data_IF_579905575156
#
_entry.id   IF_579905575156
#
_cell.length_a   1.000
_cell.length_b   1.000
_cell.length_c   1.000
_cell.angle_alpha   90.00
_cell.angle_beta   90.00
_cell.angle_gamma   90.00
#
_symmetry.space_group_name_H-M   'P 1'
#
loop_
_entity.id
_entity.type
_entity.pdbx_description
1 polymer ?
#
# COMPACT_ATOMS: atom_id res chain seq x y z
N UNK A 1 4.74 25.28 6.86
CA UNK A 1 4.81 24.56 5.80
C UNK A 1 4.04 23.62 5.21
N UNK A 2 3.45 23.53 4.30
CA UNK A 2 2.86 22.00 4.12
C UNK A 2 3.34 21.88 2.73
N UNK A 3 3.88 20.24 2.77
CA UNK A 3 4.45 19.73 1.61
C UNK A 3 2.78 19.16 0.82
N UNK A 4 3.26 19.49 -0.65
CA UNK A 4 1.87 19.27 -1.44
C UNK A 4 2.49 17.82 -1.90
N UNK A 5 3.47 17.62 -2.25
CA UNK A 5 3.97 16.48 -3.12
C UNK A 5 5.23 15.46 -2.11
N UNK A 6 4.90 14.42 -2.22
CA UNK A 6 5.89 13.22 -1.64
C UNK A 6 7.26 13.33 -2.50
N UNK A 7 8.11 13.84 -1.96
CA UNK A 7 9.82 13.65 -2.33
C UNK A 7 9.85 12.48 -2.59
N UNK A 8 11.00 11.94 -3.30
CA UNK A 8 11.88 10.68 -3.88
C UNK A 8 12.38 10.30 -1.86
N UNK A 9 13.26 11.51 -1.85
CA UNK A 9 13.65 11.17 -0.37
C UNK A 9 13.02 11.45 0.72
N UNK A 10 11.68 11.59 1.08
CA UNK A 10 11.01 11.63 2.31
C UNK A 10 9.97 10.50 1.84
N UNK A 11 9.59 10.05 0.70
CA UNK A 11 9.11 8.56 0.68
C UNK A 11 10.21 7.05 1.20
N UNK A 12 11.37 7.79 0.94
CA UNK A 12 11.91 6.55 1.15
C UNK A 12 12.65 6.67 3.08
N UNK A 13 12.75 7.90 3.51
CA UNK A 13 12.26 7.56 5.08
C UNK A 13 11.47 7.26 5.47
N UNK A 14 10.06 7.58 5.18
CA UNK A 14 8.37 7.21 5.30
C UNK A 14 8.60 5.18 5.54
N UNK A 15 9.44 4.99 4.87
CA UNK A 15 9.31 3.52 4.70
C UNK A 15 10.42 2.68 4.94
N UNK A 16 9.60 1.95 6.37
CA UNK A 16 10.82 1.02 7.12
C UNK A 16 11.17 0.00 6.70
N UNK A 17 10.54 -1.07 6.32
CA UNK A 17 10.60 -1.70 5.03
C UNK A 17 9.75 -2.12 4.32
N UNK A 18 10.17 -3.28 3.22
CA UNK A 18 9.36 -3.42 2.11
C UNK A 18 9.39 -5.65 2.61
N UNK A 19 8.03 -5.80 3.07
CA UNK A 19 8.12 -7.46 3.48
C UNK A 19 7.44 -8.04 1.55
N UNK A 20 8.32 -8.97 0.92
CA UNK A 20 8.14 -9.55 -0.42
C UNK A 20 7.66 -11.10 -0.25
N UNK A 21 6.47 -11.38 -0.47
CA UNK A 21 6.47 -12.75 -0.27
C UNK A 21 6.52 -13.54 -1.33
N UNK A 22 7.22 -14.66 -1.16
CA UNK A 22 6.65 -16.23 -2.20
C UNK A 22 5.76 -15.59 -3.19
N UNK A 23 5.69 -15.84 -4.56
CA UNK A 23 4.33 -15.26 -5.31
C UNK A 23 3.27 -17.32 -5.10
N UNK A 24 2.32 -17.00 -5.01
CA UNK A 24 1.12 -17.92 -4.63
C UNK A 24 0.76 -18.19 -5.84
N UNK A 25 0.18 -19.53 -6.47
CA UNK A 25 -0.77 -20.02 -8.00
C UNK A 25 0.15 -20.46 -8.94
N UNK A 26 -0.41 -20.89 -10.10
CA UNK A 26 0.25 -21.08 -10.88
C UNK A 26 -0.32 -20.56 -12.09
N UNK A 27 0.71 -20.80 -13.48
CA UNK A 27 0.26 -20.55 -14.31
C UNK A 27 0.42 -19.01 -14.56
N UNK A 28 -0.87 -18.19 -15.37
CA UNK A 28 -1.36 -17.15 -15.84
C UNK A 28 -2.13 -16.75 -14.47
N UNK A 29 -2.71 -17.16 -12.85
CA UNK A 29 -2.84 -17.03 -12.16
C UNK A 29 -2.29 -17.03 -10.95
N UNK A 30 -1.01 -16.16 -10.66
CA UNK A 30 -0.23 -15.95 -9.69
C UNK A 30 -0.59 -14.49 -8.91
N UNK A 31 -0.34 -14.71 -7.63
CA UNK A 31 -0.31 -13.48 -6.50
C UNK A 31 0.94 -13.62 -5.90
N UNK A 32 1.32 -12.34 -5.92
CA UNK A 32 2.30 -11.69 -4.84
C UNK A 32 1.61 -10.70 -4.37
N UNK A 33 2.31 -10.92 -2.59
CA UNK A 33 1.97 -10.31 -1.50
C UNK A 33 3.51 -9.06 -1.30
N UNK A 34 2.77 -7.92 -1.51
CA UNK A 34 4.17 -7.31 -0.87
C UNK A 34 3.17 -6.51 0.29
N UNK A 35 3.92 -6.05 1.40
CA UNK A 35 3.69 -5.18 2.91
C UNK A 35 4.64 -4.28 2.94
N UNK A 36 4.74 -2.96 2.92
CA UNK A 36 4.78 -1.86 2.89
C UNK A 36 4.87 -1.28 4.73
N UNK A 37 5.83 -1.24 5.24
CA UNK A 37 5.55 -1.02 6.50
C UNK A 37 6.23 0.48 6.52
N UNK A 38 5.40 1.41 7.22
CA UNK A 38 6.02 3.06 7.03
C UNK A 38 6.31 3.10 8.43
N UNK A 39 7.66 3.93 8.69
CA UNK A 39 7.70 4.58 10.07
C UNK A 39 7.13 5.65 9.86
N UNK A 40 6.11 6.04 10.81
CA UNK A 40 4.76 6.99 11.52
C UNK A 40 6.13 7.97 11.94
N UNK A 41 6.91 8.85 10.99
CA UNK A 41 7.61 9.87 11.07
C UNK A 41 6.53 11.36 11.40
N UNK A 42 5.20 11.44 11.97
CA UNK A 42 4.80 12.55 12.22
C UNK A 42 3.27 12.39 12.80
N UNK A 43 2.51 13.18 12.76
CA UNK A 43 0.90 12.84 13.19
C UNK A 43 0.26 13.18 11.92
N UNK A 44 -0.42 12.15 11.34
CA UNK A 44 -1.06 11.89 10.56
C UNK A 44 -2.97 11.84 10.77
N UNK A 45 -3.52 12.61 10.55
CA UNK A 45 -4.83 12.67 11.06
C UNK A 45 -5.84 11.93 9.81
N UNK A 46 -5.39 10.93 10.19
CA UNK A 46 -6.41 10.05 9.26
C UNK A 46 -8.00 10.28 9.80
N UNK A 47 -8.45 10.85 8.82
CA UNK A 47 -10.41 10.61 8.90
C UNK A 47 -10.28 9.09 9.49
N UNK A 48 -11.56 9.87 11.16
CA UNK A 48 -11.99 8.39 11.83
C UNK A 48 -13.23 7.95 10.59
N UNK A 49 -13.33 7.22 10.11
CA UNK A 49 -14.05 6.47 8.68
C UNK A 49 -14.55 5.10 9.97
N UNK A 50 -16.05 5.63 9.78
CA UNK A 50 -17.05 3.87 10.62
C UNK A 50 -16.60 3.03 9.50
N UNK A 51 -16.28 3.10 8.60
CA UNK A 51 -15.90 1.71 7.43
C UNK A 51 -14.68 2.00 6.36
N UNK A 52 -13.67 1.44 6.72
CA UNK A 52 -12.80 1.75 5.28
C UNK A 52 -13.21 1.50 3.83
N UNK A 53 -12.99 2.24 3.07
CA UNK A 53 -13.37 1.73 1.64
C UNK A 53 -12.84 0.69 1.24
N UNK A 54 -13.83 0.13 0.04
CA UNK A 54 -13.18 -1.31 -0.47
C UNK A 54 -12.35 -0.90 -0.81
N UNK A 55 -11.07 -2.39 -0.84
CA UNK A 55 -9.98 -2.80 -2.09
C UNK A 55 -10.01 -2.02 -3.08
N UNK A 56 -8.64 -1.03 -3.40
CA UNK A 56 -8.72 -0.27 -4.52
C UNK A 56 -8.18 -1.09 -5.39
N UNK A 57 -8.50 -1.30 -6.61
CA UNK A 57 -8.36 -2.38 -7.61
C UNK A 57 -7.88 -1.44 -8.46
N UNK A 58 -6.31 -1.28 -9.36
CA UNK A 58 -5.70 -1.12 -10.55
C UNK A 58 -5.07 -1.88 -11.32
N UNK A 59 -5.80 -1.90 -12.63
CA UNK A 59 -4.96 -2.43 -13.48
C UNK A 59 -3.72 -1.78 -14.42
N UNK A 60 -2.72 -1.92 -13.46
CA UNK A 60 -1.46 -1.14 -13.66
C UNK A 60 -0.76 -1.48 -15.27
N UNK A 61 -1.31 -2.64 -16.02
CA UNK A 61 -0.61 -3.05 -16.99
C UNK A 61 -1.27 -4.64 -17.83
N UNK A 62 -1.36 -4.37 -19.20
CA UNK A 62 -2.06 -6.00 -19.80
C UNK A 62 -1.82 -7.28 -18.69
N UNK A 63 -2.57 -7.64 -18.13
CA UNK A 63 -2.47 -9.20 -17.41
C UNK A 63 -2.27 -8.50 -15.63
N UNK A 64 -1.50 -7.70 -14.85
CA UNK A 64 -1.49 -7.50 -13.81
C UNK A 64 -2.06 -6.62 -13.14
N UNK A 65 -3.51 -6.92 -12.50
CA UNK A 65 -4.11 -6.07 -11.58
C UNK A 65 -3.33 -5.92 -10.13
N UNK A 66 -2.98 -5.40 -9.55
CA UNK A 66 -2.97 -4.35 -8.13
C UNK A 66 -3.60 -3.96 -6.98
N UNK A 67 -4.14 -5.43 -6.20
CA UNK A 67 -5.44 -4.69 -4.97
C UNK A 67 -4.50 -3.96 -3.61
N UNK A 68 -5.22 -3.18 -3.79
CA UNK A 68 -4.58 -2.39 -2.20
C UNK A 68 -5.58 -2.76 -1.09
N UNK A 69 -4.86 -3.45 -0.30
CA UNK A 69 -5.57 -4.21 0.72
C UNK A 69 -5.86 -2.74 1.75
N UNK A 70 -7.14 -2.23 2.60
CA UNK A 70 -7.23 -1.48 3.06
C UNK A 70 -7.72 -2.14 4.41
N UNK A 71 -7.35 -1.88 5.51
CA UNK A 71 -7.09 -2.96 6.89
C UNK A 71 -8.51 -2.77 7.29
N UNK A 72 -9.51 -3.90 7.62
CA UNK A 72 -10.55 -3.91 8.17
C UNK A 72 -10.39 -3.09 9.96
N UNK A 73 -11.59 -1.72 10.20
CA UNK A 73 -11.61 -1.09 11.05
C UNK A 73 -11.55 -2.44 12.06
N UNK A 74 -10.73 -2.33 13.43
CA UNK A 74 -10.93 -2.75 14.66
C UNK A 74 -11.87 -2.86 16.09
#
# INVERSE_FOLDING_TARGET
>A
MEMKTLTPTILHELVERIDVYQTQGRGKNRTQRIVIHYNFIGVLDLPEVEEYPENVVLDSRQGVAIEYLVGKAS
#
